data_IF_397864028446
#
_entry.id   IF_397864028446
#
_cell.length_a   1.000
_cell.length_b   1.000
_cell.length_c   1.000
_cell.angle_alpha   90.00
_cell.angle_beta   90.00
_cell.angle_gamma   90.00
#
_symmetry.space_group_name_H-M   'P 1'
#
loop_
_entity.id
_entity.type
_entity.pdbx_description
1 polymer ?
#
# COMPACT_ATOMS: atom_id res chain seq x y z
N UNK A 1 9.10 -16.11 -5.44
CA UNK A 1 9.00 -17.27 -5.65
C UNK A 1 10.63 -17.71 -5.31
N UNK A 2 11.70 -17.57 -5.29
CA UNK A 2 12.92 -17.32 -5.22
C UNK A 2 13.13 -18.01 -3.46
N UNK A 3 12.02 -17.39 -2.78
CA UNK A 3 11.72 -17.59 -0.76
C UNK A 3 11.76 -19.35 -1.10
N UNK A 4 10.29 -19.32 -1.14
CA UNK A 4 9.73 -20.55 -1.01
C UNK A 4 10.59 -21.80 -1.53
N UNK A 5 10.92 -21.64 -2.30
CA UNK A 5 11.96 -23.18 -3.10
C UNK A 5 13.29 -23.15 -1.67
N UNK A 6 13.73 -21.77 -1.52
CA UNK A 6 14.89 -21.91 -0.65
C UNK A 6 14.54 -22.79 0.67
N UNK A 7 13.16 -22.39 1.19
CA UNK A 7 12.61 -22.83 2.74
C UNK A 7 12.51 -24.20 2.29
N UNK A 8 11.95 -24.70 1.36
CA UNK A 8 11.81 -26.06 0.98
C UNK A 8 12.71 -26.78 1.00
N UNK A 9 13.83 -26.18 0.57
CA UNK A 9 15.28 -26.92 0.11
C UNK A 9 15.53 -27.39 1.05
N UNK A 10 15.77 -26.10 2.41
CA UNK A 10 16.52 -26.13 3.53
C UNK A 10 15.45 -27.16 4.51
N UNK A 11 14.31 -26.79 4.50
CA UNK A 11 13.16 -28.08 4.95
C UNK A 11 13.51 -29.39 4.70
N UNK A 12 13.58 -29.85 3.69
CA UNK A 12 14.06 -31.31 2.92
C UNK A 12 15.50 -32.09 3.29
N UNK A 13 16.51 -30.94 3.15
CA UNK A 13 17.67 -31.73 3.55
C UNK A 13 17.83 -31.82 5.34
N UNK A 14 17.63 -30.62 5.74
CA UNK A 14 17.82 -30.46 7.31
C UNK A 14 16.88 -31.12 8.51
N UNK A 15 15.70 -31.70 7.66
CA UNK A 15 14.73 -32.40 8.35
C UNK A 15 14.48 -33.66 8.18
N UNK A 16 14.21 -34.57 9.34
CA UNK A 16 13.93 -35.88 9.15
C UNK A 16 12.70 -35.73 9.80
N UNK A 17 11.59 -36.07 9.23
CA UNK A 17 10.06 -36.01 9.83
C UNK A 17 10.23 -37.17 11.12
N UNK A 18 11.05 -37.83 11.03
CA UNK A 18 10.43 -38.68 12.61
C UNK A 18 11.10 -37.91 13.60
N UNK A 19 12.06 -36.66 13.52
CA UNK A 19 13.04 -36.24 14.83
C UNK A 19 11.95 -35.53 15.75
N UNK A 20 10.64 -34.86 15.13
CA UNK A 20 9.95 -33.68 15.61
C UNK A 20 9.41 -34.72 17.42
N UNK A 21 9.38 -36.28 16.95
CA UNK A 21 8.42 -36.62 17.88
C UNK A 21 9.77 -37.34 19.28
N UNK A 22 10.22 -37.77 18.30
CA UNK A 22 11.27 -38.18 18.79
C UNK A 22 12.66 -37.48 20.11
N UNK A 23 12.68 -37.23 20.59
CA UNK A 23 13.86 -36.46 21.29
C UNK A 23 15.26 -37.36 21.43
N UNK A 24 15.73 -37.30 19.92
CA UNK A 24 16.82 -38.29 19.44
C UNK A 24 18.24 -37.58 19.80
N UNK A 25 19.29 -38.11 20.63
CA UNK A 25 20.54 -37.44 21.05
C UNK A 25 21.13 -37.72 19.67
N UNK A 26 21.63 -35.99 19.51
CA UNK A 26 22.28 -35.67 18.20
C UNK A 26 21.27 -34.82 17.40
N UNK A 27 20.27 -34.62 17.53
CA UNK A 27 19.68 -33.78 16.59
C UNK A 27 18.93 -32.29 16.95
N UNK A 28 19.69 -31.56 16.15
CA UNK A 28 19.26 -29.89 16.76
C UNK A 28 17.28 -29.99 16.72
N UNK A 29 16.85 -29.67 17.42
CA UNK A 29 15.43 -28.65 17.05
C UNK A 29 15.45 -28.06 16.46
N UNK A 30 14.26 -27.99 15.33
CA UNK A 30 14.61 -26.78 14.00
C UNK A 30 14.40 -25.03 14.97
N UNK A 31 15.23 -24.92 15.42
CA UNK A 31 15.26 -23.20 16.01
C UNK A 31 14.90 -22.56 14.94
N UNK A 32 13.95 -22.10 14.86
CA UNK A 32 13.17 -20.33 14.19
C UNK A 32 14.60 -19.74 14.40
N UNK A 33 15.11 -18.71 13.17
CA UNK A 33 16.09 -17.85 13.09
C UNK A 33 15.80 -17.13 14.13
N UNK A 34 16.81 -16.83 15.10
CA UNK A 34 16.54 -16.04 16.03
C UNK A 34 16.05 -14.34 16.39
N UNK A 35 16.96 -14.24 14.15
CA UNK A 35 17.26 -13.18 14.08
C UNK A 35 16.04 -12.98 12.78
N UNK A 36 15.16 -13.48 12.20
CA UNK A 36 14.82 -12.85 10.81
C UNK A 36 15.18 -11.50 10.37
N UNK A 37 16.47 -11.45 10.65
CA UNK A 37 17.15 -9.76 10.09
C UNK A 37 16.63 -9.96 8.50
N UNK A 38 15.70 -8.70 8.34
CA UNK A 38 15.11 -8.34 6.60
C UNK A 38 13.76 -9.21 6.64
N UNK A 39 13.07 -9.46 7.61
CA UNK A 39 11.16 -9.66 7.90
C UNK A 39 11.06 -8.45 8.45
N UNK A 40 10.39 -7.75 7.68
CA UNK A 40 9.40 -6.59 8.79
C UNK A 40 8.64 -7.70 9.98
N UNK A 41 8.96 -7.35 11.02
CA UNK A 41 8.57 -7.32 12.13
C UNK A 41 6.90 -7.67 12.18
N UNK A 42 6.02 -8.62 12.29
CA UNK A 42 4.70 -8.70 12.15
C UNK A 42 3.88 -7.25 12.33
N UNK A 43 4.49 -6.73 13.05
CA UNK A 43 4.10 -5.12 14.00
C UNK A 43 3.82 -4.18 12.72
N UNK A 44 5.58 -4.27 12.01
CA UNK A 44 6.13 -3.08 11.27
C UNK A 44 5.08 -3.48 10.10
N UNK A 45 4.62 -4.63 9.83
CA UNK A 45 3.68 -4.80 8.43
C UNK A 45 2.08 -4.24 8.68
N UNK A 46 2.01 -4.03 10.20
CA UNK A 46 0.31 -4.22 10.37
C UNK A 46 0.61 -2.66 10.49
N UNK A 47 1.27 -1.85 11.13
CA UNK A 47 1.38 -0.35 10.69
C UNK A 47 1.50 -0.10 9.51
N UNK A 48 2.27 -1.01 7.99
CA UNK A 48 2.07 -0.26 6.57
C UNK A 48 0.41 -0.54 6.53
N UNK A 49 0.05 -1.99 6.58
CA UNK A 49 -1.47 -2.16 5.67
C UNK A 49 -2.46 -1.81 6.26
N UNK A 50 -2.30 -0.84 7.66
CA UNK A 50 -3.42 -0.26 8.38
C UNK A 50 -3.89 0.67 7.63
N UNK A 51 -3.04 2.10 7.47
CA UNK A 51 -3.09 3.27 6.63
C UNK A 51 -3.77 2.94 5.13
N UNK A 52 -3.30 1.49 4.18
CA UNK A 52 -4.32 1.24 3.31
C UNK A 52 -5.70 0.74 3.39
N UNK A 53 -5.59 -0.40 4.45
CA UNK A 53 -6.65 -1.16 4.76
C UNK A 53 -7.85 0.34 5.22
N UNK A 54 -7.56 1.32 5.76
CA UNK A 54 -8.53 2.59 6.01
C UNK A 54 -8.95 3.61 4.60
N UNK A 55 -7.82 3.78 3.97
CA UNK A 55 -8.21 4.27 2.83
C UNK A 55 -9.07 3.72 1.24
N UNK A 56 -8.39 2.13 1.40
CA UNK A 56 -9.47 1.21 0.57
C UNK A 56 -11.02 1.04 1.77
N UNK A 57 -11.12 1.23 2.60
CA UNK A 57 -12.62 1.10 3.27
C UNK A 57 -13.49 2.30 3.35
N UNK A 58 -12.71 3.35 2.86
CA UNK A 58 -13.27 4.87 2.80
C UNK A 58 -13.75 5.06 1.24
N UNK A 59 -12.96 4.65 0.20
CA UNK A 59 -13.29 4.98 -1.05
C UNK A 59 -14.27 3.58 -1.66
N UNK A 60 -14.50 2.30 -0.45
CA UNK A 60 -15.70 1.43 -0.59
C UNK A 60 -17.34 1.65 0.21
N UNK A 61 -17.15 2.75 0.64
CA UNK A 61 -18.30 3.11 1.03
C UNK A 61 -19.20 3.83 0.27
N UNK A 62 -20.21 4.03 0.48
CA UNK A 62 -21.32 4.28 -0.03
C UNK A 62 -21.76 5.63 -0.09
N UNK A 63 -21.00 6.37 0.64
CA UNK A 63 -20.83 7.98 0.34
C UNK A 63 -19.45 8.62 -0.03
N UNK A 64 -19.26 7.31 -0.95
CA UNK A 64 -17.16 7.40 -1.44
C UNK A 64 -17.61 8.80 -2.51
N UNK A 65 -16.69 9.27 -3.08
CA UNK A 65 -16.63 10.72 -3.80
C UNK A 65 -15.42 10.55 -4.71
N UNK A 66 -15.53 11.10 -6.41
CA UNK A 66 -14.51 11.17 -6.47
C UNK A 66 -13.49 11.92 -6.24
N UNK A 67 -13.36 12.65 -5.40
CA UNK A 67 -12.73 13.86 -4.78
C UNK A 67 -11.76 12.64 -3.27
N UNK A 68 -12.96 11.68 -2.45
CA UNK A 68 -12.06 10.93 -1.71
C UNK A 68 -10.41 10.29 -2.45
N UNK A 69 -10.90 9.86 -3.78
CA UNK A 69 -9.66 9.16 -4.37
C UNK A 69 -8.45 10.03 -3.98
N UNK A 70 -8.49 11.12 -4.02
CA UNK A 70 -7.23 11.81 -4.91
C UNK A 70 -6.97 12.76 -2.68
N UNK A 71 -7.75 12.41 -1.96
CA UNK A 71 -7.74 12.58 -0.69
C UNK A 71 -7.39 11.40 -0.10
N UNK A 72 -7.59 10.12 -0.54
CA UNK A 72 -6.64 9.09 0.23
C UNK A 72 -5.53 8.81 -0.46
N UNK A 73 -4.69 9.17 -1.48
CA UNK A 73 -3.27 9.00 -2.36
C UNK A 73 -2.65 10.05 -1.35
N UNK A 74 -2.64 11.39 -1.13
CA UNK A 74 -2.16 12.24 -0.23
C UNK A 74 -2.25 11.99 0.93
N UNK A 75 -3.33 11.30 2.13
CA UNK A 75 -3.35 10.63 3.21
C UNK A 75 -2.11 9.26 3.49
N UNK A 76 -1.99 8.68 1.90
CA UNK A 76 -1.36 7.53 2.29
C UNK A 76 0.07 8.08 1.41
N UNK A 77 0.76 9.32 1.17
CA UNK A 77 1.91 9.57 0.55
C UNK A 77 2.28 10.29 1.52
N UNK A 78 1.45 11.08 2.40
CA UNK A 78 2.50 11.86 3.41
C UNK A 78 2.06 10.84 4.92
N UNK A 79 1.59 9.55 4.83
CA UNK A 79 2.23 8.36 5.75
C UNK A 79 3.35 7.86 5.64
N UNK A 80 4.57 7.93 6.86
CA UNK A 80 5.69 7.54 7.12
C UNK A 80 6.26 5.89 7.01
N UNK A 81 5.13 5.35 7.59
CA UNK A 81 5.38 3.87 7.74
C UNK A 81 4.97 3.70 6.33
N UNK A 82 4.79 4.53 5.32
CA UNK A 82 4.71 3.91 3.66
C UNK A 82 5.36 4.70 2.83
N UNK A 83 6.88 4.85 3.60
CA UNK A 83 7.70 5.81 2.76
C UNK A 83 8.84 4.74 1.99
N UNK A 84 8.85 3.41 2.44
CA UNK A 84 9.77 2.61 1.59
C UNK A 84 8.70 2.35 0.22
N UNK A 85 7.51 2.17 0.31
CA UNK A 85 6.05 2.09 -0.83
C UNK A 85 6.09 3.32 -2.11
N UNK A 86 6.52 4.85 -1.05
CA UNK A 86 6.25 5.46 -1.89
C UNK A 86 6.42 5.69 -3.22
N UNK A 87 6.90 5.27 -4.02
CA UNK A 87 7.62 5.05 -5.42
C UNK A 87 6.33 3.93 -6.10
N UNK A 88 5.96 3.30 -5.50
CA UNK A 88 4.60 2.20 -5.87
C UNK A 88 3.82 2.92 -5.84
N UNK A 89 2.98 3.56 -4.65
CA UNK A 89 1.97 4.66 -4.44
C UNK A 89 1.53 5.64 -5.15
N UNK A 90 2.80 6.73 -5.88
CA UNK A 90 3.04 7.81 -6.92
C UNK A 90 2.48 6.84 -8.26
N UNK A 91 3.30 6.21 -8.57
CA UNK A 91 2.38 5.17 -9.74
C UNK A 91 1.10 5.02 -9.70
N UNK A 92 0.58 4.23 -8.72
CA UNK A 92 -0.97 4.30 -8.74
C UNK A 92 -1.57 5.11 -8.42
N UNK A 93 -1.31 6.62 -7.81
CA UNK A 93 -1.80 7.63 -8.08
C UNK A 93 -2.38 8.03 -9.49
N UNK A 94 -1.00 8.05 -10.18
CA UNK A 94 -1.16 8.57 -11.83
C UNK A 94 -1.90 7.82 -12.55
N UNK A 95 -2.10 6.19 -12.06
CA UNK A 95 -2.65 5.47 -12.88
C UNK A 95 -4.36 5.34 -13.02
N UNK A 96 -4.55 5.94 -11.81
CA UNK A 96 -6.07 5.90 -10.98
C UNK A 96 -6.68 7.62 -10.68
N UNK A 97 -5.74 8.26 -10.76
CA UNK A 97 -6.35 9.87 -10.31
C UNK A 97 -6.39 10.27 -12.32
N UNK A 98 -7.36 10.76 -12.41
CA UNK A 98 -7.66 11.39 -13.37
C UNK A 98 -8.17 12.80 -13.03
N UNK A 99 -7.96 13.90 -14.38
CA UNK A 99 -8.47 15.35 -14.17
C UNK A 99 -9.59 15.21 -13.74
N UNK A 100 -10.76 14.71 -14.09
CA UNK A 100 -12.16 14.73 -12.89
C UNK A 100 -11.93 14.50 -11.81
N UNK A 101 -10.73 13.27 -11.25
CA UNK A 101 -11.06 13.10 -9.78
C UNK A 101 -10.18 14.54 -9.05
N UNK A 102 -9.54 15.18 -9.81
CA UNK A 102 -8.52 16.59 -9.56
C UNK A 102 -9.94 17.83 -9.41
N UNK A 103 -10.89 17.95 -10.51
CA UNK A 103 -11.39 19.08 -10.44
C UNK A 103 -12.58 18.88 -9.45
N UNK A 104 -12.81 17.24 -8.96
CA UNK A 104 -13.93 17.07 -8.02
C UNK A 104 -13.25 17.64 -6.91
N UNK A 105 -11.52 16.98 -6.85
CA UNK A 105 -11.49 17.49 -5.07
C UNK A 105 -11.06 18.90 -5.30
N UNK A 106 -10.97 19.64 -6.23
CA UNK A 106 -11.30 21.31 -5.77
C UNK A 106 -12.32 22.08 -5.75
N UNK A 107 -13.00 21.29 -5.98
CA UNK A 107 -14.81 21.88 -5.70
C UNK A 107 -15.20 21.05 -4.62
N UNK A 108 -15.01 20.53 -3.89
CA UNK A 108 -15.34 19.56 -3.13
C UNK A 108 -15.44 20.52 -1.96
N UNK A 109 -16.84 20.75 -0.80
CA UNK A 109 -16.56 21.61 0.53
C UNK A 109 -15.61 21.28 1.52
N UNK A 110 -15.25 19.64 1.41
CA UNK A 110 -14.59 19.31 2.49
C UNK A 110 -12.76 19.62 2.32
N UNK A 111 -12.25 19.60 1.30
CA UNK A 111 -11.18 19.34 0.62
C UNK A 111 -10.51 20.71 -0.04
N UNK A 112 -11.51 20.90 -1.08
CA UNK A 112 -11.18 22.70 -1.51
C UNK A 112 -9.70 22.48 -2.26
N UNK A 113 -9.34 21.70 -3.11
CA UNK A 113 -8.20 21.79 -3.32
C UNK A 113 -6.68 21.88 -2.61
N UNK A 114 -6.76 21.39 -1.34
CA UNK A 114 -5.42 21.82 -0.48
C UNK A 114 -4.50 20.69 -0.83
N UNK A 115 -3.24 21.29 -1.04
CA UNK A 115 -2.19 20.44 -1.47
C UNK A 115 -2.07 19.99 -2.58
N UNK A 116 -2.94 20.70 -3.83
CA UNK A 116 -1.99 19.93 -4.99
C UNK A 116 -1.52 20.95 -5.36
N UNK A 117 -0.29 20.06 -6.41
CA UNK A 117 0.27 20.54 -6.89
C UNK A 117 0.02 21.72 -7.72
N UNK A 118 0.65 22.70 -8.85
CA UNK A 118 0.63 23.76 -9.75
C UNK A 118 0.30 22.90 -11.24
N UNK A 119 0.65 21.09 -11.02
CA UNK A 119 0.55 21.04 -12.89
C UNK A 119 -0.77 20.43 -12.42
N UNK A 120 -0.87 19.59 -11.05
CA UNK A 120 -2.87 19.10 -11.00
C UNK A 120 -3.72 20.16 -10.77
N UNK A 121 -3.59 21.38 -10.52
CA UNK A 121 -4.46 22.05 -10.63
C UNK A 121 -4.71 23.19 -11.93
N UNK A 122 -3.64 22.73 -12.91
CA UNK A 122 -3.76 23.02 -14.02
C UNK A 122 -4.57 21.99 -14.91
N UNK A 123 -4.14 21.02 -14.24
CA UNK A 123 -4.88 19.98 -15.33
C UNK A 123 -6.26 19.81 -15.17
N UNK A 124 -6.57 19.88 -13.58
CA UNK A 124 -7.88 20.05 -13.37
C UNK A 124 -9.00 21.08 -13.70
N UNK A 125 -8.25 22.28 -13.50
CA UNK A 125 -8.66 23.48 -14.37
C UNK A 125 -8.66 23.66 -16.14
N UNK A 126 -8.07 22.60 -17.08
CA UNK A 126 -7.99 22.39 -17.94
C UNK A 126 -9.55 21.65 -18.86
N UNK A 127 -9.57 20.56 -17.66
CA UNK A 127 -10.84 19.97 -18.13
C UNK A 127 -12.26 21.08 -17.61
N UNK A 128 -11.91 21.49 -16.89
CA UNK A 128 -13.23 22.31 -16.36
C UNK A 128 -13.77 23.13 -17.53
N UNK A 129 -12.68 23.89 -18.45
CA UNK A 129 -12.82 24.50 -19.91
C UNK A 129 -13.16 24.02 -20.61
N UNK A 130 -12.68 22.63 -21.20
CA UNK A 130 -13.54 22.03 -21.88
C UNK A 130 -14.41 21.48 -21.96
N UNK A 131 -14.95 21.03 -20.53
CA UNK A 131 -16.47 20.78 -20.00
C UNK A 131 -17.68 21.87 -20.29
N UNK A 132 -16.83 23.05 -20.30
CA UNK A 132 -17.81 24.33 -20.41
C UNK A 132 -18.18 24.81 -21.64
N UNK A 133 -16.66 24.33 -23.04
CA UNK A 133 -16.97 24.47 -24.27
C UNK A 133 -17.65 23.36 -25.03
N UNK A 134 -18.08 22.25 -24.10
CA UNK A 134 -18.95 20.91 -24.69
C UNK A 134 -20.49 21.24 -23.98
N UNK A 135 -20.86 22.03 -23.31
CA UNK A 135 -22.47 22.47 -22.86
C UNK A 135 -23.20 23.79 -23.95
#
# INVERSE_FOLDING_TARGET
>A
MKYVVAVHKWYRNHHNAGAWLAQKEGTVRPQLPQKLDGILSIQDLVCQLEPIAEGVDRLQSDSATLADTVAVFQDLLDNQALAPHHATLERRKSQAVTSLHLAAYLVHPRYMGQNLTTEEFDEAMAQFKEDLHHR
#
